data_IF_712276215013
#
_entry.id   IF_712276215013
#
_cell.length_a   1.000
_cell.length_b   1.000
_cell.length_c   1.000
_cell.angle_alpha   90.00
_cell.angle_beta   90.00
_cell.angle_gamma   90.00
#
_symmetry.space_group_name_H-M   'P 1'
#
loop_
_entity.id
_entity.type
_entity.pdbx_description
1 polymer ?
#
# COMPACT_ATOMS: atom_id res chain seq x y z
N UNK A 1 -22.54 12.94 -11.17
CA UNK A 1 -21.61 13.95 -10.86
C UNK A 1 -21.28 14.37 -12.27
N UNK A 2 -22.29 15.78 -12.68
CA UNK A 2 -22.11 16.67 -13.79
C UNK A 2 -20.52 17.52 -13.43
N UNK A 3 -19.36 17.09 -14.62
CA UNK A 3 -18.22 17.62 -14.70
C UNK A 3 -18.90 18.75 -15.36
N UNK A 4 -18.77 19.60 -14.78
CA UNK A 4 -19.08 20.90 -15.28
C UNK A 4 -17.85 21.32 -15.65
N UNK A 5 -18.18 23.04 -16.33
CA UNK A 5 -17.27 23.42 -17.34
C UNK A 5 -16.26 23.79 -16.52
N UNK A 6 -15.75 23.67 -15.03
CA UNK A 6 -14.74 24.40 -14.60
C UNK A 6 -13.22 23.24 -14.51
N UNK A 7 -12.96 23.93 -14.37
CA UNK A 7 -10.69 24.19 -14.58
C UNK A 7 -10.61 23.60 -13.42
N UNK A 8 -9.42 22.53 -13.40
CA UNK A 8 -8.76 21.78 -12.48
C UNK A 8 -7.59 21.82 -12.42
N UNK A 9 -6.56 22.07 -11.13
CA UNK A 9 -5.13 22.29 -11.31
C UNK A 9 -4.47 20.50 -10.59
N UNK A 10 -4.19 20.20 -10.78
CA UNK A 10 -3.23 19.33 -10.67
C UNK A 10 -2.19 19.65 -9.71
N UNK A 11 -2.13 19.20 -8.47
CA UNK A 11 -0.70 19.79 -7.70
C UNK A 11 -0.15 18.76 -7.33
N UNK A 12 1.31 18.41 -7.38
CA UNK A 12 2.09 17.82 -6.76
C UNK A 12 3.29 18.20 -5.35
N UNK A 13 3.63 17.71 -4.87
CA UNK A 13 4.69 17.93 -4.17
C UNK A 13 6.02 17.86 -4.66
N UNK A 14 7.04 18.78 -4.37
CA UNK A 14 8.25 19.17 -4.88
C UNK A 14 9.02 18.34 -3.75
N UNK A 15 9.63 17.50 -3.86
CA UNK A 15 10.78 16.72 -2.70
C UNK A 15 11.57 17.55 -1.90
N UNK A 16 12.03 18.40 -2.91
CA UNK A 16 13.28 19.25 -2.36
C UNK A 16 12.91 20.84 -1.60
N UNK A 17 12.16 21.38 -1.72
CA UNK A 17 11.53 22.47 -1.40
C UNK A 17 10.04 22.25 -0.14
N UNK A 18 9.37 20.96 -0.41
CA UNK A 18 8.17 20.71 0.65
C UNK A 18 6.98 20.87 -0.14
N UNK A 19 7.06 22.55 -0.98
CA UNK A 19 5.91 23.04 -1.70
C UNK A 19 5.04 22.35 -2.46
N UNK A 20 3.65 22.44 -2.47
CA UNK A 20 3.05 21.60 -3.53
C UNK A 20 2.90 22.86 -4.67
N UNK A 21 3.22 22.25 -5.94
CA UNK A 21 3.35 22.95 -7.32
C UNK A 21 2.71 22.56 -8.59
N UNK A 22 2.27 23.36 -9.09
CA UNK A 22 0.84 23.01 -10.33
C UNK A 22 2.05 21.74 -11.19
N UNK A 23 1.53 20.95 -11.45
CA UNK A 23 2.72 20.06 -12.14
C UNK A 23 1.27 19.77 -14.08
N UNK A 24 0.26 20.06 -13.80
CA UNK A 24 -1.06 19.96 -15.21
C UNK A 24 -1.99 20.52 -14.51
N UNK A 25 -2.54 20.93 -15.74
CA UNK A 25 -4.43 21.61 -15.64
C UNK A 25 -5.43 21.19 -16.95
N UNK A 26 -5.92 21.21 -15.98
CA UNK A 26 -7.21 20.77 -16.85
C UNK A 26 -8.20 21.71 -17.31
N UNK A 27 -8.78 21.49 -18.38
CA UNK A 27 -9.39 22.98 -19.30
C UNK A 27 -10.85 22.18 -18.84
N UNK A 28 -11.64 22.65 -18.69
CA UNK A 28 -13.21 21.99 -17.99
C UNK A 28 -13.73 21.77 -19.25
N UNK A 29 -14.06 23.17 -20.13
CA UNK A 29 -14.43 23.48 -21.08
C UNK A 29 -14.04 22.56 -22.54
N UNK A 30 -12.98 22.62 -22.53
CA UNK A 30 -12.23 21.54 -23.60
C UNK A 30 -11.98 20.07 -23.37
N UNK A 31 -12.19 20.09 -22.06
CA UNK A 31 -11.83 18.36 -21.40
C UNK A 31 -9.98 18.21 -22.28
N UNK A 32 -9.58 18.66 -22.04
CA UNK A 32 -8.29 18.82 -21.95
C UNK A 32 -7.21 18.87 -20.98
N UNK A 33 -6.49 17.44 -20.74
CA UNK A 33 -5.31 18.06 -19.84
C UNK A 33 -4.09 18.57 -20.69
N UNK A 34 -3.71 19.12 -19.76
CA UNK A 34 -2.59 19.93 -20.46
C UNK A 34 -0.85 19.66 -18.78
N UNK A 35 0.43 19.19 -19.50
CA UNK A 35 1.60 19.91 -18.36
C UNK A 35 1.70 20.29 -18.60
N UNK A 36 2.17 21.48 -16.91
CA UNK A 36 3.53 22.48 -16.80
C UNK A 36 4.65 22.17 -17.76
N UNK A 37 4.92 22.44 -18.54
CA UNK A 37 6.43 22.54 -19.22
C UNK A 37 7.56 22.18 -18.18
N UNK A 38 8.37 21.78 -18.18
CA UNK A 38 9.34 21.67 -17.40
C UNK A 38 9.59 20.44 -15.29
N UNK A 39 8.04 20.60 -15.60
CA UNK A 39 7.57 19.62 -14.45
C UNK A 39 7.23 18.46 -14.33
N UNK A 40 7.08 17.50 -13.22
CA UNK A 40 6.86 16.44 -13.77
C UNK A 40 6.04 15.56 -12.41
N UNK A 41 5.32 14.66 -11.85
CA UNK A 41 5.18 14.36 -10.89
C UNK A 41 6.08 13.17 -10.02
N UNK A 42 6.37 13.96 -9.08
CA UNK A 42 7.26 12.79 -8.05
C UNK A 42 6.45 11.94 -7.42
N UNK A 43 6.70 11.05 -8.12
CA UNK A 43 6.39 9.02 -7.54
C UNK A 43 7.28 8.80 -6.50
N UNK A 44 6.68 7.93 -6.04
CA UNK A 44 7.29 7.66 -4.37
C UNK A 44 7.95 6.86 -4.52
N UNK A 45 8.52 6.43 -3.71
CA UNK A 45 9.78 5.10 -3.66
C UNK A 45 11.07 5.33 -5.04
N UNK A 46 11.09 6.46 -5.81
CA UNK A 46 11.95 6.87 -7.00
C UNK A 46 11.60 6.45 -7.95
N UNK A 47 10.13 6.13 -8.20
CA UNK A 47 9.66 5.50 -9.22
C UNK A 47 9.37 6.76 -10.25
N UNK A 48 9.71 6.47 -11.62
CA UNK A 48 9.36 7.44 -13.16
C UNK A 48 8.29 7.06 -13.64
N UNK A 49 7.11 6.16 -12.91
CA UNK A 49 5.80 6.00 -13.56
C UNK A 49 5.14 6.32 -12.51
N UNK A 50 3.81 6.19 -12.29
CA UNK A 50 2.85 6.12 -11.65
C UNK A 50 2.44 4.33 -10.63
N UNK A 51 2.37 4.61 -9.51
CA UNK A 51 2.11 2.86 -9.02
C UNK A 51 0.97 2.79 -9.80
N UNK A 52 1.42 0.95 -10.22
CA UNK A 52 -0.50 0.78 -10.32
C UNK A 52 -1.39 0.38 -9.79
N UNK A 53 -2.74 0.98 -10.47
CA UNK A 53 -3.83 1.09 -9.78
C UNK A 53 -4.77 -0.49 -8.89
N UNK A 54 -3.79 -1.48 -9.15
CA UNK A 54 -4.24 -2.65 -8.47
C UNK A 54 -2.76 -3.50 -7.87
N UNK A 55 -2.90 -3.71 -6.71
CA UNK A 55 -1.72 -4.13 -5.97
C UNK A 55 -1.56 -5.92 -6.90
N UNK A 56 -0.51 -6.37 -6.79
CA UNK A 56 -0.04 -7.06 -7.45
C UNK A 56 -0.30 -8.82 -6.93
N UNK A 57 -0.58 -8.43 -5.63
CA UNK A 57 -1.75 -9.85 -5.15
C UNK A 57 -3.05 -9.32 -4.91
N UNK A 58 -3.73 -8.27 -5.43
CA UNK A 58 -5.09 -7.91 -5.40
C UNK A 58 -4.95 -6.71 -3.99
N UNK A 59 -5.90 -6.53 -3.86
CA UNK A 59 -6.31 -5.73 -2.75
C UNK A 59 -6.89 -6.53 -1.32
N UNK A 60 -7.03 -7.47 -1.66
CA UNK A 60 -7.54 -9.00 -0.32
C UNK A 60 -6.71 -10.18 -0.49
N UNK A 61 -5.36 -9.98 -1.17
CA UNK A 61 -4.51 -11.16 -1.24
C UNK A 61 -5.00 -12.15 -1.87
N UNK A 62 -6.07 -12.00 -2.55
CA UNK A 62 -6.28 -13.34 -3.32
C UNK A 62 -5.33 -13.86 -4.38
N UNK A 63 -4.77 -13.07 -5.29
CA UNK A 63 -4.22 -13.15 -6.23
C UNK A 63 -2.62 -13.59 -5.66
N UNK A 64 -2.08 -13.36 -4.36
CA UNK A 64 -0.64 -13.85 -4.35
C UNK A 64 -1.03 -15.33 -4.39
N UNK A 65 0.68 -15.71 -4.32
CA UNK A 65 0.90 -16.99 -4.63
C UNK A 65 0.69 -17.75 -3.54
N UNK A 66 0.16 -18.45 -3.71
CA UNK A 66 -0.24 -19.90 -2.61
C UNK A 66 1.18 -19.69 -1.16
N UNK A 67 0.82 -19.43 -0.19
CA UNK A 67 2.18 -19.59 0.87
C UNK A 67 2.44 -21.25 0.85
N UNK A 68 3.73 -21.65 0.39
CA UNK A 68 3.58 -22.65 0.38
C UNK A 68 4.34 -22.74 1.88
N UNK A 69 3.02 -24.14 1.77
CA UNK A 69 2.72 -24.74 3.04
C UNK A 69 4.14 -25.90 3.61
N UNK A 70 5.38 -25.61 2.76
CA UNK A 70 6.54 -26.60 3.07
C UNK A 70 6.86 -25.57 4.15
N UNK A 71 7.34 -24.14 4.19
CA UNK A 71 7.85 -23.03 4.92
C UNK A 71 7.32 -23.61 6.23
N UNK A 72 5.75 -24.04 6.32
CA UNK A 72 4.89 -23.77 7.08
C UNK A 72 4.94 -25.34 8.33
N UNK A 73 5.14 -26.97 7.15
CA UNK A 73 5.12 -27.75 8.22
C UNK A 73 6.46 -27.88 8.60
N UNK A 74 7.54 -26.91 8.41
CA UNK A 74 9.09 -27.11 9.20
C UNK A 74 8.78 -25.60 10.35
N UNK A 75 8.14 -25.28 10.70
CA UNK A 75 7.85 -24.25 11.95
C UNK A 75 7.16 -25.40 13.18
N UNK A 76 6.01 -26.80 12.74
CA UNK A 76 5.67 -27.24 13.25
C UNK A 76 6.46 -28.29 14.34
N UNK A 77 7.89 -28.73 13.40
CA UNK A 77 8.50 -29.31 14.09
C UNK A 77 9.95 -29.40 15.13
N UNK A 78 9.99 -28.00 15.26
CA UNK A 78 11.09 -27.28 15.84
C UNK A 78 10.32 -27.83 17.51
N UNK A 79 10.57 -28.55 18.48
CA UNK A 79 10.40 -29.29 19.66
C UNK A 79 11.52 -27.52 20.32
N UNK A 80 10.69 -26.50 20.67
CA UNK A 80 11.14 -25.60 21.57
C UNK A 80 11.73 -26.26 22.91
N UNK A 81 13.02 -26.73 23.37
CA UNK A 81 13.39 -26.79 24.48
C UNK A 81 14.44 -25.09 24.68
N UNK A 82 13.57 -23.83 25.36
CA UNK A 82 13.93 -23.35 25.93
C UNK A 82 13.16 -23.26 27.46
N UNK A 83 13.58 -23.51 27.94
CA UNK A 83 13.15 -23.76 29.64
C UNK A 83 12.84 -22.27 30.10
N UNK A 84 11.86 -22.22 31.66
CA UNK A 84 11.17 -21.19 31.96
C UNK A 84 9.99 -20.90 31.81
N UNK A 85 9.21 -20.84 32.94
CA UNK A 85 7.67 -20.07 32.62
C UNK A 85 6.46 -21.43 32.36
N UNK A 86 6.14 -22.16 33.27
CA UNK A 86 5.02 -22.77 32.86
C UNK A 86 4.75 -23.06 34.35
N UNK A 87 4.76 -21.83 35.20
CA UNK A 87 3.72 -22.05 36.48
C UNK A 87 2.88 -21.56 36.44
N UNK A 88 1.44 -21.92 36.24
CA UNK A 88 0.12 -21.64 35.91
C UNK A 88 -0.48 -23.13 36.10
N UNK A 89 -1.29 -23.25 37.24
CA UNK A 89 -1.85 -24.48 37.18
C UNK A 89 -3.39 -24.36 37.37
N UNK A 90 -3.84 -24.84 36.10
CA UNK A 90 -5.02 -24.83 35.63
C UNK A 90 -5.86 -26.10 36.79
N UNK A 91 -6.13 -25.53 38.01
CA UNK A 91 -7.05 -26.00 39.35
C UNK A 91 -8.17 -26.82 38.87
N UNK A 92 -9.14 -26.14 37.83
CA UNK A 92 -10.15 -26.21 37.26
C UNK A 92 -10.56 -27.80 37.22
N UNK A 93 -9.91 -28.72 35.84
CA UNK A 93 -10.37 -29.72 35.45
C UNK A 93 -10.27 -30.98 36.08
N UNK A 94 -10.41 -31.02 37.79
CA UNK A 94 -10.56 -31.98 39.00
C UNK A 94 -12.13 -32.58 39.36
N UNK A 95 -12.87 -31.41 39.16
CA UNK A 95 -13.93 -31.57 39.59
C UNK A 95 -15.12 -30.98 38.98
N UNK A 96 -15.80 -32.50 38.09
CA UNK A 96 -17.29 -32.58 37.85
C UNK A 96 -17.20 -33.75 36.73
#
# INVERSE_FOLDING_TARGET
>A
MVIGNADYSLLDMNPHTHKFEVVANYFGKDKEYKEVEGKHIHWAGGRTSAPPDTPKCGFDGSKCPPKNKSAELHRDNFIGLTSSEKVGYDILSMLR
#
